data_IF_846438630219
#
_entry.id   IF_846438630219
#
_cell.length_a   1.000
_cell.length_b   1.000
_cell.length_c   1.000
_cell.angle_alpha   90.00
_cell.angle_beta   90.00
_cell.angle_gamma   90.00
#
_symmetry.space_group_name_H-M   'P 1'
#
loop_
_entity.id
_entity.type
_entity.pdbx_description
1 polymer ?
#
# COMPACT_ATOMS: atom_id res chain seq x y z
N UNK A 1 -10.74 -10.92 -13.71
CA UNK A 1 -10.95 -12.42 -14.51
C UNK A 1 -11.33 -13.90 -13.66
N UNK A 2 -10.70 -14.22 -12.67
CA UNK A 2 -10.88 -15.86 -12.23
C UNK A 2 -12.63 -15.52 -11.52
N UNK A 3 -12.66 -13.97 -11.06
CA UNK A 3 -14.16 -13.96 -10.57
C UNK A 3 -15.58 -13.42 -11.49
N UNK A 4 -15.33 -13.03 -12.94
CA UNK A 4 -15.92 -12.91 -13.75
C UNK A 4 -15.73 -11.36 -14.26
N UNK A 5 -14.83 -10.83 -13.55
CA UNK A 5 -14.68 -9.27 -14.38
C UNK A 5 -13.73 -9.70 -15.47
N UNK A 6 -14.34 -8.70 -16.45
CA UNK A 6 -13.69 -8.56 -18.21
C UNK A 6 -12.31 -7.76 -18.02
N UNK A 7 -10.96 -7.77 -17.92
CA UNK A 7 -10.03 -6.97 -18.15
C UNK A 7 -9.67 -6.17 -19.21
N UNK A 8 -9.77 -5.85 -20.51
CA UNK A 8 -9.34 -5.36 -21.28
C UNK A 8 -7.79 -4.56 -21.19
N UNK A 9 -6.47 -5.31 -21.08
CA UNK A 9 -5.62 -4.73 -20.64
C UNK A 9 -3.94 -5.91 -22.22
N UNK A 10 -4.31 -4.52 -23.20
CA UNK A 10 -3.47 -4.75 -24.53
C UNK A 10 -2.25 -4.99 -24.16
N UNK A 11 -1.42 -5.61 -24.77
CA UNK A 11 0.22 -5.40 -24.29
C UNK A 11 0.78 -4.46 -24.68
N UNK A 12 1.41 -4.25 -24.07
CA UNK A 12 1.67 -2.48 -24.42
C UNK A 12 0.99 -1.25 -24.08
N UNK A 13 -0.30 -1.42 -24.31
CA UNK A 13 -1.05 -0.13 -24.35
C UNK A 13 -0.84 0.96 -23.21
N UNK A 14 -0.34 0.64 -21.72
CA UNK A 14 -0.20 1.34 -20.96
C UNK A 14 -1.70 1.34 -20.62
N UNK A 15 -2.65 1.34 -20.82
CA UNK A 15 -4.01 1.63 -20.47
C UNK A 15 -4.58 0.10 -20.29
N UNK A 16 -5.36 -0.59 -18.95
CA UNK A 16 -6.01 -1.29 -18.85
C UNK A 16 -7.75 -1.14 -18.12
N UNK A 17 -8.75 -1.37 -18.92
CA UNK A 17 -10.15 -1.39 -18.96
C UNK A 17 -10.91 -2.08 -18.36
N UNK A 18 -11.35 -1.50 -17.32
CA UNK A 18 -11.89 -2.92 -16.31
C UNK A 18 -13.38 -2.59 -16.43
N UNK A 19 -14.31 -3.60 -16.90
CA UNK A 19 -15.17 -3.75 -16.49
C UNK A 19 -16.08 -3.79 -15.29
N UNK A 20 -16.19 -2.68 -14.54
CA UNK A 20 -16.72 -3.62 -12.98
C UNK A 20 -18.29 -4.26 -13.34
N UNK A 21 -18.47 -5.17 -12.16
CA UNK A 21 -19.76 -5.76 -12.02
C UNK A 21 -20.09 -5.45 -10.47
N UNK A 22 -19.69 -3.92 -10.01
CA UNK A 22 -20.25 -3.80 -8.71
C UNK A 22 -20.04 -4.25 -7.82
N UNK A 23 -20.32 -4.10 -6.91
CA UNK A 23 -19.45 -4.64 -5.62
C UNK A 23 -20.30 -6.20 -4.94
N UNK A 24 -21.28 -6.41 -5.02
CA UNK A 24 -22.06 -8.11 -5.23
C UNK A 24 -22.36 -8.81 -6.79
N UNK A 25 -21.46 -8.20 -7.45
CA UNK A 25 -21.31 -9.17 -9.06
C UNK A 25 -20.43 -10.15 -9.33
N UNK A 26 -19.52 -10.21 -8.43
CA UNK A 26 -18.28 -11.27 -8.45
C UNK A 26 -19.24 -12.52 -8.21
N UNK A 27 -18.35 -13.46 -9.13
CA UNK A 27 -18.65 -14.73 -8.74
C UNK A 27 -17.60 -15.69 -7.96
N UNK A 28 -17.90 -16.71 -7.83
CA UNK A 28 -17.29 -17.81 -7.14
C UNK A 28 -16.29 -18.09 -8.26
N UNK A 29 -14.86 -18.28 -7.81
CA UNK A 29 -14.14 -18.73 -8.96
C UNK A 29 -13.47 -20.64 -8.90
N UNK A 30 -13.67 -20.96 -10.01
CA UNK A 30 -13.85 -22.19 -10.47
C UNK A 30 -12.09 -23.12 -9.80
N UNK A 31 -11.11 -22.18 -9.51
CA UNK A 31 -9.97 -22.62 -9.20
C UNK A 31 -9.75 -21.76 -8.07
N UNK A 32 -8.28 -22.16 -7.17
CA UNK A 32 -7.25 -21.45 -6.45
C UNK A 32 -7.01 -19.91 -7.26
N UNK A 33 -7.39 -18.80 -6.37
CA UNK A 33 -6.62 -17.92 -6.62
C UNK A 33 -4.85 -17.16 -6.21
N UNK A 34 -4.63 -17.22 -7.77
CA UNK A 34 -3.01 -17.51 -7.35
C UNK A 34 -2.49 -16.10 -7.20
N UNK A 35 -1.70 -15.80 -6.27
CA UNK A 35 -1.18 -14.42 -5.94
C UNK A 35 -0.06 -14.49 -6.61
N UNK A 36 0.45 -15.21 -6.79
CA UNK A 36 2.22 -15.13 -7.05
C UNK A 36 2.85 -14.71 -5.67
N UNK A 37 3.90 -14.31 -5.68
CA UNK A 37 4.57 -13.16 -5.02
C UNK A 37 3.77 -12.03 -4.22
N UNK A 38 2.62 -12.05 -4.32
CA UNK A 38 2.16 -10.77 -4.49
C UNK A 38 1.44 -10.56 -2.77
N UNK A 39 2.19 -10.12 -1.47
CA UNK A 39 1.43 -10.15 -0.54
C UNK A 39 0.92 -8.83 -0.36
N UNK A 40 0.33 -7.52 -1.54
CA UNK A 40 -0.40 -6.96 -0.93
C UNK A 40 -1.87 -7.59 -1.89
N UNK A 41 -2.01 -8.16 -3.23
CA UNK A 41 -2.40 -8.83 -3.72
C UNK A 41 -3.13 -9.81 -2.34
N UNK A 42 -2.94 -10.93 -1.87
CA UNK A 42 -3.41 -11.75 -1.33
C UNK A 42 -4.25 -11.31 0.30
N UNK A 43 -3.62 -10.00 0.87
CA UNK A 43 -4.16 -9.35 1.82
C UNK A 43 -5.34 -8.42 2.04
N UNK A 44 -4.97 -7.79 0.64
CA UNK A 44 -6.57 -7.04 0.46
C UNK A 44 -7.36 -7.73 -0.03
N UNK A 45 -7.46 -8.91 -1.51
CA UNK A 45 -8.22 -9.77 -1.56
C UNK A 45 -8.76 -10.60 -0.34
N UNK A 46 -7.78 -11.18 0.75
CA UNK A 46 -8.55 -11.51 1.84
C UNK A 46 -9.94 -10.82 2.56
N UNK A 47 -9.32 -9.37 2.39
CA UNK A 47 -10.93 -8.68 3.10
C UNK A 47 -11.93 -8.42 1.87
N UNK A 48 -11.69 -8.63 0.83
CA UNK A 48 -12.69 -8.14 -0.21
C UNK A 48 -13.57 -9.83 -0.47
N UNK A 49 -12.63 -10.87 0.04
CA UNK A 49 -13.10 -12.34 -0.44
C UNK A 49 -13.79 -12.41 1.20
N UNK A 50 -13.95 -11.83 2.12
CA UNK A 50 -14.49 -12.06 3.13
C UNK A 50 -16.31 -11.56 3.16
N UNK A 51 -16.27 -10.64 2.59
CA UNK A 51 -17.61 -9.60 2.19
C UNK A 51 -18.21 -10.23 1.20
N UNK A 52 -17.84 -11.52 0.31
CA UNK A 52 -18.70 -11.95 -0.88
C UNK A 52 -19.34 -13.46 -0.01
N UNK A 53 -19.92 -13.69 -0.78
CA UNK A 53 -21.20 -15.10 -0.08
C UNK A 53 -20.81 -15.96 -0.77
N UNK A 54 -19.68 -17.11 -1.09
CA UNK A 54 -18.90 -17.25 -1.77
C UNK A 54 -17.58 -18.91 -1.18
N UNK A 55 -17.06 -19.60 -1.60
CA UNK A 55 -15.85 -20.17 -1.09
C UNK A 55 -15.12 -19.81 -1.97
N UNK A 56 -13.37 -19.61 -1.60
CA UNK A 56 -12.88 -19.01 -2.12
C UNK A 56 -10.73 -19.60 -1.65
N UNK A 57 -10.52 -20.00 -2.31
CA UNK A 57 -8.92 -20.31 -1.96
C UNK A 57 -7.58 -19.08 -2.37
N UNK A 58 -6.86 -18.69 -1.94
CA UNK A 58 -6.03 -17.41 -2.21
C UNK A 58 -4.86 -18.83 -1.59
N UNK A 59 -3.63 -18.68 -3.09
CA UNK A 59 -2.62 -19.14 -2.65
C UNK A 59 -1.33 -18.34 -3.25
N UNK A 60 0.00 -18.68 -3.21
CA UNK A 60 1.10 -18.02 -4.17
C UNK A 60 2.63 -18.97 -4.36
N UNK A 61 3.30 -18.18 -4.54
CA UNK A 61 5.01 -19.00 -4.38
C UNK A 61 5.42 -19.46 -3.27
N UNK A 62 6.13 -20.16 -3.45
CA UNK A 62 7.24 -20.31 -2.36
C UNK A 62 7.30 -19.26 -1.20
N UNK A 63 7.73 -18.08 -1.41
CA UNK A 63 8.11 -17.08 -0.94
C UNK A 63 6.94 -16.27 -0.20
N UNK A 64 5.82 -16.50 -1.00
CA UNK A 64 4.13 -15.62 -0.57
C UNK A 64 3.98 -16.52 0.83
N UNK A 65 3.87 -18.10 0.49
CA UNK A 65 3.25 -19.22 1.37
C UNK A 65 4.28 -19.40 2.65
N UNK A 66 5.58 -18.57 2.97
CA UNK A 66 6.20 -18.54 4.29
C UNK A 66 5.44 -16.96 4.97
N UNK A 67 4.88 -16.51 4.20
CA UNK A 67 4.63 -15.15 4.80
C UNK A 67 3.56 -14.95 5.79
N UNK A 68 3.68 -14.24 7.09
CA UNK A 68 2.12 -14.71 8.37
C UNK A 68 1.21 -13.77 7.57
N UNK A 69 -0.46 -14.04 7.68
CA UNK A 69 -1.64 -13.86 7.29
C UNK A 69 -2.23 -14.03 8.37
N UNK A 70 -1.73 -14.26 9.77
CA UNK A 70 -2.63 -14.31 10.82
C UNK A 70 -3.24 -12.94 10.89
N UNK A 71 -2.72 -11.71 10.96
CA UNK A 71 -3.01 -10.51 10.91
C UNK A 71 -3.83 -9.73 10.14
N UNK A 72 -4.59 -10.42 9.14
CA UNK A 72 -5.13 -9.93 8.14
C UNK A 72 -6.66 -11.02 8.10
N UNK A 73 -6.62 -12.27 8.84
CA UNK A 73 -6.89 -13.64 8.93
C UNK A 73 -8.22 -13.01 10.21
N UNK A 74 -7.60 -12.78 11.22
CA UNK A 74 -7.99 -12.38 12.55
C UNK A 74 -8.89 -11.24 12.63
N UNK A 75 -8.99 -10.13 11.94
CA UNK A 75 -10.10 -9.43 12.17
C UNK A 75 -11.46 -9.72 11.53
N UNK A 76 -10.88 -10.60 10.12
CA UNK A 76 -12.19 -10.78 9.21
C UNK A 76 -12.74 -11.79 9.84
N UNK A 77 -12.43 -12.50 11.30
CA UNK A 77 -13.02 -13.89 11.60
C UNK A 77 -13.91 -13.21 12.93
N UNK A 78 -13.50 -12.10 13.26
CA UNK A 78 -13.87 -11.07 14.20
C UNK A 78 -15.05 -10.45 13.78
N UNK A 79 -15.08 -9.90 12.34
CA UNK A 79 -16.22 -9.67 11.69
C UNK A 79 -17.20 -10.72 11.39
N UNK A 80 -16.78 -12.04 10.87
CA UNK A 80 -17.22 -12.87 10.97
C UNK A 80 -17.54 -14.01 9.75
N UNK A 81 -16.36 -13.61 9.07
CA UNK A 81 -15.69 -14.71 8.23
C UNK A 81 -15.43 -15.95 8.69
N UNK A 82 -15.80 -16.49 7.65
CA UNK A 82 -14.91 -18.37 8.01
C UNK A 82 -13.76 -18.74 7.08
N UNK A 83 -12.52 -18.48 7.78
CA UNK A 83 -11.32 -18.13 7.08
C UNK A 83 -10.67 -19.50 7.90
N UNK A 84 -9.33 -20.25 7.07
CA UNK A 84 -8.60 -21.36 7.87
C UNK A 84 -7.19 -21.03 6.53
N UNK A 85 -6.21 -21.47 7.42
CA UNK A 85 -5.16 -21.72 6.57
C UNK A 85 -3.91 -22.62 7.39
N UNK A 86 -2.92 -22.59 7.11
CA UNK A 86 -1.95 -23.72 7.42
C UNK A 86 -1.27 -22.93 8.55
N UNK A 87 -0.68 -23.83 9.06
CA UNK A 87 0.53 -23.47 10.67
C UNK A 87 -0.34 -22.96 11.59
N UNK A 88 -1.57 -23.13 11.83
CA UNK A 88 -2.20 -22.53 12.86
C UNK A 88 -2.65 -21.55 12.46
N UNK A 89 -3.56 -21.51 11.13
CA UNK A 89 -4.03 -20.00 10.39
C UNK A 89 -3.28 -19.01 10.30
N UNK A 90 -1.88 -19.78 9.93
CA UNK A 90 -0.98 -18.67 10.01
C UNK A 90 -0.74 -18.37 8.17
N UNK A 91 -0.62 -19.58 7.42
CA UNK A 91 0.40 -19.53 6.00
C UNK A 91 -0.55 -19.83 4.75
N UNK A 92 -0.59 -18.87 4.12
CA UNK A 92 -0.68 -19.97 2.59
C UNK A 92 -1.05 -21.00 2.67
N UNK A 93 -1.81 -22.22 1.73
CA UNK A 93 -3.06 -21.29 1.17
C UNK A 93 -4.06 -20.51 2.13
N UNK A 94 -4.68 -20.18 2.25
CA UNK A 94 -6.01 -19.43 2.40
C UNK A 94 -7.26 -19.86 2.19
N UNK A 95 -7.96 -20.54 2.95
CA UNK A 95 -9.43 -20.75 2.00
C UNK A 95 -10.14 -20.08 3.25
N UNK A 96 -11.06 -19.43 2.06
CA UNK A 96 -12.05 -18.03 3.03
C UNK A 96 -13.51 -18.51 2.38
N UNK A 97 -14.80 -18.36 3.18
CA UNK A 97 -15.93 -18.94 3.33
C UNK A 97 -16.70 -17.53 3.55
N UNK A 98 -17.02 -16.58 2.84
CA UNK A 98 -16.93 -15.16 2.83
C UNK A 98 -19.03 -15.34 3.31
N UNK A 99 -19.04 -13.75 3.79
CA UNK A 99 -20.99 -13.29 3.72
C UNK A 99 -21.07 -13.50 5.25
N UNK A 100 -21.61 -12.48 5.59
CA UNK A 100 -22.33 -12.38 6.82
C UNK A 100 -21.58 -11.56 7.98
N UNK A 101 -20.52 -10.59 6.78
CA UNK A 101 -19.79 -9.69 7.76
C UNK A 101 -21.11 -8.48 8.68
N UNK A 102 -20.05 -8.23 9.71
CA UNK A 102 -20.50 -6.99 10.33
C UNK A 102 -19.96 -6.02 11.08
N UNK A 103 -19.92 -4.51 10.54
CA UNK A 103 -19.47 -4.03 10.91
C UNK A 103 -18.73 -3.98 12.50
N UNK A 104 -17.21 -3.09 12.50
CA UNK A 104 -16.90 -2.98 14.12
C UNK A 104 -15.99 -1.98 14.27
N UNK A 105 -15.47 -1.82 15.62
CA UNK A 105 -14.54 -1.28 15.92
C UNK A 105 -13.23 -2.04 15.83
N UNK A 106 -11.99 -2.00 15.08
CA UNK A 106 -10.58 -2.91 15.24
C UNK A 106 -9.89 -2.01 15.39
N UNK A 107 -9.03 -2.07 16.64
CA UNK A 107 -7.77 -1.74 16.97
C UNK A 107 -7.02 -2.14 16.31
N UNK A 108 -5.87 -2.01 15.76
CA UNK A 108 -4.55 -2.53 14.91
C UNK A 108 -3.60 -2.83 15.72
N UNK A 109 -3.06 -4.08 16.46
CA UNK A 109 -1.95 -4.16 17.02
C UNK A 109 -0.73 -3.59 16.40
N UNK A 110 -0.73 -3.43 14.78
CA UNK A 110 0.62 -2.81 14.01
C UNK A 110 -0.21 -1.76 13.43
N UNK A 111 1.32 -0.59 13.26
CA UNK A 111 0.95 -0.17 11.85
C UNK A 111 0.92 -0.50 10.37
N UNK A 112 -0.13 -1.29 10.17
CA UNK A 112 -0.09 -1.62 8.85
C UNK A 112 -1.28 -1.64 7.36
N UNK A 113 -0.96 -0.68 6.70
CA UNK A 113 -1.81 -0.22 5.53
C UNK A 113 -2.23 -1.76 4.98
N UNK A 114 -1.43 -2.93 5.13
CA UNK A 114 -2.59 -3.86 4.08
C UNK A 114 -3.09 -4.50 5.19
N UNK A 115 -3.42 -4.21 6.52
CA UNK A 115 -4.89 -4.63 7.45
C UNK A 115 -5.27 -3.91 7.84
N UNK A 116 -5.21 -2.54 7.51
CA UNK A 116 -6.20 -1.69 7.23
C UNK A 116 -6.91 -1.84 5.56
N UNK A 117 -6.66 -2.08 4.83
CA UNK A 117 -7.27 -2.10 3.57
C UNK A 117 -7.52 -3.47 3.64
N UNK A 118 -7.31 -4.42 3.78
CA UNK A 118 -7.85 -5.51 4.72
C UNK A 118 -9.43 -5.28 4.91
N UNK A 119 -9.78 -4.80 6.35
CA UNK A 119 -10.70 -4.26 6.80
C UNK A 119 -11.60 -3.52 6.31
N UNK A 120 -10.82 -2.46 5.24
CA UNK A 120 -12.14 -1.53 5.09
C UNK A 120 -12.46 -2.33 3.73
N UNK A 121 -12.17 -3.25 2.97
CA UNK A 121 -12.26 -3.99 1.86
C UNK A 121 -13.45 -4.58 2.17
N UNK A 122 -13.14 -5.30 3.51
CA UNK A 122 -14.72 -6.38 3.94
C UNK A 122 -15.83 -5.02 4.35
N UNK A 123 -15.18 -3.93 5.21
CA UNK A 123 -16.22 -3.12 5.58
C UNK A 123 -17.14 -2.09 4.13
N UNK A 124 -16.90 -2.79 3.36
CA UNK A 124 -17.64 -2.53 1.86
C UNK A 124 -19.35 -3.33 2.02
N UNK A 125 -18.66 -4.75 2.53
CA UNK A 125 -19.76 -5.47 2.69
C UNK A 125 -20.61 -5.49 4.33
N UNK A 126 -20.40 -4.85 4.95
CA UNK A 126 -20.67 -4.92 6.32
C UNK A 126 -22.04 -4.48 7.06
N UNK A 127 -22.32 -5.15 7.60
CA UNK A 127 -23.82 -4.23 8.13
C UNK A 127 -23.08 -3.67 9.27
N UNK A 128 -23.63 -2.04 9.18
CA UNK A 128 -23.15 -1.14 9.93
C UNK A 128 -21.67 -0.63 9.84
N UNK A 129 -21.49 0.68 10.36
CA UNK A 129 -20.30 1.16 10.45
C UNK A 129 -18.51 0.38 10.45
N UNK A 130 -18.03 0.32 9.77
CA UNK A 130 -16.73 -0.46 9.92
C UNK A 130 -15.60 1.00 10.59
N UNK A 131 -14.63 0.88 11.56
CA UNK A 131 -13.50 1.83 11.91
C UNK A 131 -12.24 0.78 12.09
N UNK A 132 -11.36 1.43 11.23
CA UNK A 132 -9.70 1.09 12.04
C UNK A 132 -8.74 2.52 12.51
N UNK A 133 -8.47 1.72 14.07
CA UNK A 133 -7.62 2.74 14.71
C UNK A 133 -6.44 2.01 14.54
N UNK A 134 -5.22 3.01 13.86
CA UNK A 134 -4.12 2.40 13.97
C UNK A 134 -2.84 3.06 14.96
N UNK A 135 -2.55 2.04 15.58
CA UNK A 135 -1.02 3.40 16.20
C UNK A 135 -0.28 3.94 15.73
N UNK A 136 0.05 3.77 14.46
CA UNK A 136 0.62 5.09 13.79
C UNK A 136 -0.24 5.34 11.98
N UNK A 137 -0.28 6.36 11.62
CA UNK A 137 0.00 6.77 10.58
C UNK A 137 0.71 5.47 9.51
N UNK A 138 -0.60 5.12 8.32
CA UNK A 138 0.47 4.57 7.43
C UNK A 138 -0.22 4.92 6.06
N UNK A 139 0.10 4.42 4.99
CA UNK A 139 -0.24 4.87 3.45
C UNK A 139 -1.86 4.65 3.43
N UNK A 140 -2.51 5.54 2.58
CA UNK A 140 -3.59 5.84 2.69
C UNK A 140 -4.33 5.70 1.54
N UNK A 141 -3.58 5.50 0.47
CA UNK A 141 -4.08 4.69 -0.52
C UNK A 141 -5.47 4.33 -0.94
N UNK A 142 -5.65 3.20 -0.04
CA UNK A 142 -7.40 2.69 0.27
C UNK A 142 -8.20 3.77 0.14
N UNK A 143 -8.07 4.65 1.46
CA UNK A 143 -8.87 5.72 1.86
C UNK A 143 -9.05 6.55 0.50
N UNK A 144 -8.16 7.01 0.11
CA UNK A 144 -8.11 8.06 -0.82
C UNK A 144 -8.87 7.57 -2.43
N UNK A 145 -8.76 6.14 -2.47
CA UNK A 145 -9.37 5.61 -4.09
C UNK A 145 -10.56 5.76 -3.93
N UNK A 146 -11.04 4.88 -2.32
CA UNK A 146 -12.38 4.85 -2.25
C UNK A 146 -13.49 5.87 -2.36
N UNK A 147 -12.63 7.04 -1.27
CA UNK A 147 -13.40 8.31 -1.66
C UNK A 147 -13.77 8.82 -2.55
N UNK A 148 -12.42 8.73 -3.36
CA UNK A 148 -12.45 9.49 -4.88
C UNK A 148 -13.89 8.37 -5.90
N UNK A 149 -13.86 6.95 -5.66
CA UNK A 149 -15.01 6.45 -5.84
C UNK A 149 -16.57 7.32 -5.35
N UNK A 150 -16.58 7.91 -4.23
CA UNK A 150 -17.90 8.07 -4.14
C UNK A 150 -18.47 7.30 -2.63
N UNK A 151 -17.07 6.46 -2.10
CA UNK A 151 -16.81 6.29 -0.65
C UNK A 151 -17.65 7.41 0.34
N UNK A 152 -18.32 6.43 1.60
CA UNK A 152 -18.40 7.49 2.91
C UNK A 152 -17.50 6.98 3.76
N UNK A 153 -16.10 7.68 3.61
CA UNK A 153 -14.99 7.57 4.40
C UNK A 153 -14.33 8.37 4.92
N UNK A 154 -14.06 8.61 6.29
CA UNK A 154 -13.03 9.77 7.11
C UNK A 154 -12.06 9.31 7.54
N UNK A 155 -11.34 10.15 7.94
CA UNK A 155 -10.36 9.98 8.94
C UNK A 155 -10.22 11.21 9.95
N UNK A 156 -9.83 10.84 11.48
CA UNK A 156 -9.90 11.37 12.17
C UNK A 156 -8.40 10.81 13.12
N UNK A 157 -7.64 12.08 13.46
CA UNK A 157 -6.51 11.32 13.34
C UNK A 157 -5.85 9.95 12.99
N UNK A 158 -5.45 8.89 13.59
CA UNK A 158 -5.35 7.34 13.50
C UNK A 158 -6.49 6.55 13.03
N UNK A 159 -7.51 7.14 13.59
CA UNK A 159 -9.04 6.25 13.26
C UNK A 159 -9.77 6.39 11.40
N UNK A 160 -10.12 5.40 10.77
CA UNK A 160 -10.32 5.38 9.55
C UNK A 160 -11.90 4.96 9.95
N UNK A 161 -13.00 5.86 9.46
CA UNK A 161 -14.23 5.27 9.73
C UNK A 161 -14.71 4.95 8.17
N UNK A 162 -15.29 3.67 8.06
CA UNK A 162 -16.44 3.21 6.31
C UNK A 162 -17.88 2.95 6.74
N UNK A 163 -18.21 3.69 6.41
CA UNK A 163 -19.90 3.66 5.99
C UNK A 163 -19.97 2.96 4.63
N UNK A 164 -20.54 1.45 5.01
CA UNK A 164 -20.89 0.72 3.75
C UNK A 164 -21.34 1.57 2.40
N UNK A 165 -21.02 1.65 1.44
CA UNK A 165 -21.73 2.55 0.63
C UNK A 165 -22.87 1.35 -0.78
N UNK A 166 -24.11 2.20 -0.84
CA UNK A 166 -24.51 1.30 -1.50
C UNK A 166 -23.76 1.56 -3.63
N UNK A 167 -23.33 1.82 -3.59
CA UNK A 167 -22.25 1.72 -5.03
C UNK A 167 -21.32 2.82 -5.08
N UNK A 168 -20.17 1.93 -5.66
CA UNK A 168 -19.11 2.52 -5.83
C UNK A 168 -18.72 2.83 -7.78
N UNK A 169 -18.80 4.57 -7.71
CA UNK A 169 -18.18 4.49 -9.07
C UNK A 169 -16.87 4.37 -9.66
N UNK A 170 -16.73 4.11 -10.93
CA UNK A 170 -15.64 3.75 -11.61
C UNK A 170 -14.90 4.87 -12.07
N UNK A 171 -13.23 4.51 -11.60
CA UNK A 171 -12.68 5.45 -11.58
C UNK A 171 -12.04 5.29 -12.66
N UNK A 172 -11.73 6.75 -13.63
CA UNK A 172 -10.35 6.75 -14.28
C UNK A 172 -9.80 7.72 -13.99
N UNK A 173 -7.78 7.54 -14.12
CA UNK A 173 -6.88 7.58 -14.11
C UNK A 173 -5.97 7.53 -14.79
N UNK A 174 -4.92 8.24 -14.78
CA UNK A 174 -3.41 7.83 -15.38
C UNK A 174 -2.61 8.05 -14.33
N UNK A 175 -2.19 6.60 -13.62
CA UNK A 175 -1.25 6.22 -12.22
C UNK A 175 -0.53 6.71 -12.27
N UNK A 176 0.07 7.46 -11.14
CA UNK A 176 1.29 8.58 -10.78
C UNK A 176 2.00 7.32 -11.07
N UNK A 177 3.43 7.77 -11.38
CA UNK A 177 4.72 7.03 -10.75
C UNK A 177 4.93 6.83 -9.43
N UNK A 178 5.78 6.25 -9.21
CA UNK A 178 5.75 5.62 -7.93
C UNK A 178 7.37 6.05 -7.42
N UNK A 179 7.14 6.54 -6.46
CA UNK A 179 8.17 7.55 -5.34
C UNK A 179 9.33 6.57 -5.15
N UNK A 180 8.57 5.35 -4.80
CA UNK A 180 10.28 4.31 -4.61
C UNK A 180 10.98 4.28 -5.90
N UNK A 181 10.34 4.01 -7.28
CA UNK A 181 10.87 4.18 -8.33
C UNK A 181 11.83 5.02 -8.95
N UNK A 182 11.12 6.37 -8.46
CA UNK A 182 11.70 7.49 -8.53
C UNK A 182 13.11 7.67 -7.71
N UNK A 183 12.78 6.91 -6.38
CA UNK A 183 13.89 7.49 -5.28
C UNK A 183 15.05 6.94 -6.17
N UNK A 184 15.99 5.99 -6.39
CA UNK A 184 16.98 5.78 -7.35
C UNK A 184 17.43 7.22 -7.89
N UNK A 185 16.58 7.54 -9.17
CA UNK A 185 17.17 8.43 -9.90
C UNK A 185 17.50 10.10 -9.04
N UNK A 186 16.46 10.08 -8.06
CA UNK A 186 16.61 11.28 -6.81
C UNK A 186 17.24 11.31 -6.42
N UNK A 187 18.04 10.25 -5.90
CA UNK A 187 19.80 10.34 -5.11
C UNK A 187 20.43 10.30 -6.04
N UNK A 188 20.43 9.43 -7.40
CA UNK A 188 21.63 10.02 -8.58
C UNK A 188 21.75 11.14 -8.97
N UNK A 189 20.49 12.01 -8.84
CA UNK A 189 20.87 13.38 -9.22
C UNK A 189 21.46 14.37 -8.21
N UNK A 190 21.19 13.80 -6.94
CA UNK A 190 21.71 14.67 -5.94
C UNK A 190 23.25 14.75 -5.28
N UNK A 191 23.49 13.34 -5.95
CA UNK A 191 25.00 13.02 -5.19
C UNK A 191 25.88 12.73 -6.48
N UNK A 192 25.36 12.93 -8.18
CA UNK A 192 26.38 13.23 -8.75
C UNK A 192 26.75 14.88 -8.99
N UNK A 193 28.00 14.98 -9.68
CA UNK A 193 28.85 15.93 -9.07
C UNK A 193 28.02 16.84 -10.46
N UNK A 194 27.52 16.80 -11.24
CA UNK A 194 27.12 17.63 -12.78
C UNK A 194 25.92 16.74 -13.08
N UNK A 195 24.25 16.82 -12.49
CA UNK A 195 23.45 16.66 -13.05
C UNK A 195 22.03 17.30 -12.57
N UNK A 196 21.18 17.75 -13.52
CA UNK A 196 19.83 17.66 -13.64
C UNK A 196 18.43 16.96 -14.32
N UNK A 197 17.89 15.78 -13.04
CA UNK A 197 16.81 15.15 -13.33
C UNK A 197 15.64 15.67 -13.51
N UNK A 198 14.77 15.62 -14.06
CA UNK A 198 13.37 16.11 -14.07
C UNK A 198 12.46 14.47 -14.44
N UNK A 199 11.88 13.89 -13.14
CA UNK A 199 11.09 13.12 -13.24
C UNK A 199 9.65 13.34 -13.51
N UNK A 200 8.92 12.78 -14.12
CA UNK A 200 7.20 13.41 -14.68
C UNK A 200 6.75 12.19 -13.82
N UNK A 201 5.83 13.25 -13.16
CA UNK A 201 3.98 12.83 -12.88
C UNK A 201 4.19 11.85 -11.60
N UNK A 202 5.06 11.64 -10.79
CA UNK A 202 5.40 11.27 -9.28
C UNK A 202 4.06 11.34 -8.19
N UNK A 203 3.85 10.39 -7.93
CA UNK A 203 3.08 10.18 -6.43
C UNK A 203 3.48 11.07 -6.06
N UNK A 204 3.17 12.07 -4.94
CA UNK A 204 3.86 12.59 -3.65
C UNK A 204 2.77 12.93 -2.59
N UNK A 205 2.19 11.66 -2.27
CA UNK A 205 1.52 11.51 -1.68
C UNK A 205 2.22 11.25 -0.19
N UNK A 206 1.75 12.26 1.08
CA UNK A 206 2.60 12.81 2.43
C UNK A 206 2.61 11.28 2.59
N UNK A 207 2.10 9.90 2.99
CA UNK A 207 2.69 9.23 3.63
C UNK A 207 3.76 8.45 3.01
N UNK A 208 3.94 8.87 2.17
CA UNK A 208 5.01 7.99 1.06
C UNK A 208 6.06 9.03 0.63
N UNK A 209 6.18 10.22 0.85
CA UNK A 209 7.27 11.35 0.19
C UNK A 209 8.27 11.22 1.20
N UNK A 210 8.84 10.14 2.13
CA UNK A 210 9.44 10.49 3.39
C UNK A 210 10.98 10.52 2.82
N UNK A 211 11.31 9.95 1.53
CA UNK A 211 12.62 10.43 1.01
C UNK A 211 12.76 11.69 0.64
N UNK A 212 11.86 12.16 0.34
CA UNK A 212 12.22 13.78 -0.05
C UNK A 212 12.28 15.07 1.22
N UNK A 213 11.49 14.14 2.19
CA UNK A 213 11.64 15.04 3.67
C UNK A 213 13.28 14.59 4.16
N UNK A 214 13.87 13.55 3.85
CA UNK A 214 15.49 13.06 3.57
C UNK A 214 16.25 13.78 2.71
N UNK A 215 15.92 14.07 1.94
CA UNK A 215 16.58 14.89 0.55
C UNK A 215 16.71 16.28 1.18
N UNK A 216 15.73 16.95 1.79
CA UNK A 216 16.15 18.32 1.87
C UNK A 216 16.34 18.41 3.66
N UNK A 217 16.17 17.33 4.28
CA UNK A 217 17.01 17.58 5.39
C UNK A 217 18.38 17.53 5.44
N UNK A 218 19.25 16.83 4.24
CA UNK A 218 20.35 16.47 3.57
C UNK A 218 20.84 18.04 2.51
N UNK A 219 20.20 18.95 2.52
CA UNK A 219 20.66 19.99 1.97
C UNK A 219 20.36 19.58 0.38
N UNK A 220 19.58 18.67 -0.13
CA UNK A 220 19.37 18.60 -1.47
C UNK A 220 18.34 19.44 -2.09
N UNK A 221 19.11 19.46 -3.43
CA UNK A 221 18.20 20.75 -4.10
C UNK A 221 17.05 19.99 -4.85
N UNK A 222 16.18 19.93 -4.56
CA UNK A 222 15.26 18.88 -4.78
C UNK A 222 14.02 19.84 -5.08
N UNK A 223 12.96 20.60 -6.22
CA UNK A 223 11.71 20.92 -6.53
C UNK A 223 10.60 20.07 -6.91
N UNK A 224 9.80 20.62 -6.23
CA UNK A 224 8.27 19.97 -6.77
C UNK A 224 7.73 20.81 -7.65
N UNK A 225 7.06 20.37 -8.91
CA UNK A 225 6.54 21.31 -9.99
C UNK A 225 4.69 21.74 -9.62
N UNK A 226 4.24 21.71 -10.40
CA UNK A 226 2.64 21.99 -10.45
C UNK A 226 2.43 20.40 -10.25
N UNK A 227 1.16 20.82 -8.76
CA UNK A 227 0.97 19.26 -8.15
C UNK A 227 -0.57 19.43 -8.98
N UNK A 228 -0.86 18.47 -8.59
CA UNK A 228 -2.33 18.05 -9.79
C UNK A 228 -2.59 16.67 -8.92
N UNK A 229 -4.19 16.40 -8.74
CA UNK A 229 -4.50 15.61 -8.73
C UNK A 229 -5.21 14.50 -9.37
N UNK A 230 -5.21 13.09 -8.99
CA UNK A 230 -5.25 12.00 -10.03
C UNK A 230 -6.42 10.46 -9.22
N UNK A 231 -7.15 10.53 -9.43
CA UNK A 231 -7.83 9.71 -8.83
C UNK A 231 -8.02 9.94 -7.43
N UNK A 232 -7.58 10.82 -6.30
CA UNK A 232 -7.29 11.20 -5.14
C UNK A 232 -6.11 11.05 -4.91
N UNK A 233 -5.32 10.71 -5.83
CA UNK A 233 -3.74 11.23 -5.58
C UNK A 233 -3.07 12.32 -6.07
N UNK A 234 -2.08 12.94 -4.49
CA UNK A 234 -1.68 14.00 -5.26
C UNK A 234 -0.22 13.48 -6.42
N UNK A 235 -0.38 14.15 -7.35
CA UNK A 235 1.49 13.98 -8.00
C UNK A 235 2.07 15.24 -8.74
N UNK A 236 2.98 15.43 -9.27
CA UNK A 236 4.17 16.33 -9.59
C UNK A 236 4.94 15.89 -10.31
N UNK A 237 5.71 16.42 -10.96
CA UNK A 237 7.03 16.71 -11.55
C UNK A 237 8.32 17.04 -10.15
N UNK A 238 9.00 15.97 -10.14
CA UNK A 238 10.40 16.36 -9.27
C UNK A 238 11.42 16.59 -9.96
N UNK A 239 12.09 17.53 -9.58
CA UNK A 239 13.20 18.42 -10.54
C UNK A 239 14.35 17.98 -9.23
N UNK A 240 15.60 17.23 -9.43
CA UNK A 240 16.59 17.27 -8.32
C UNK A 240 18.09 17.59 -9.55
N UNK A 241 18.72 18.65 -8.77
CA UNK A 241 20.42 18.91 -9.36
C UNK A 241 21.25 18.22 -8.26
N UNK A 242 22.25 18.31 -8.58
CA UNK A 242 23.83 17.90 -8.29
C UNK A 242 23.86 19.00 -6.63
N UNK A 243 24.17 18.41 -5.45
CA UNK A 243 24.03 19.10 -4.12
C UNK A 243 24.88 18.45 -3.12
N UNK A 244 25.16 19.58 -2.42
CA UNK A 244 26.22 19.55 -1.39
C UNK A 244 25.42 18.49 -0.20
N UNK A 245 25.64 17.58 0.28
CA UNK A 245 25.13 16.53 1.20
C UNK A 245 25.63 16.46 2.11
N UNK A 246 24.61 17.18 3.54
CA UNK A 246 24.95 17.09 5.08
C UNK A 246 24.36 15.74 5.42
N UNK A 247 24.97 15.20 6.15
CA UNK A 247 24.83 14.24 6.80
C UNK A 247 23.44 14.37 8.27
N UNK A 248 22.55 13.72 7.96
CA UNK A 248 21.33 13.77 8.58
C UNK A 248 20.89 12.55 9.69
N UNK A 249 19.69 12.54 10.25
CA UNK A 249 19.13 11.49 11.35
C UNK A 249 17.87 11.17 10.76
N UNK A 250 17.37 10.11 10.63
CA UNK A 250 16.58 9.42 9.74
C UNK A 250 15.99 8.61 11.18
N UNK A 251 14.67 8.53 11.96
CA UNK A 251 14.25 7.94 12.51
C UNK A 251 12.55 8.59 12.97
N UNK A 252 11.98 7.47 13.72
CA UNK A 252 10.26 8.26 14.31
C UNK A 252 9.59 7.84 13.30
N UNK A 253 8.09 9.07 12.89
CA UNK A 253 7.93 8.77 12.05
C UNK A 253 7.92 8.85 10.40
N UNK A 254 9.51 8.74 10.20
CA UNK A 254 10.13 9.09 8.81
C UNK A 254 10.09 7.67 8.23
N UNK A 255 10.42 6.81 9.35
CA UNK A 255 10.62 5.41 8.52
C UNK A 255 9.37 4.55 8.41
N UNK A 256 7.94 5.00 8.74
CA UNK A 256 7.03 4.33 8.12
C UNK A 256 6.78 5.09 6.35
N UNK A 257 6.79 5.87 6.25
CA UNK A 257 7.19 7.19 5.23
C UNK A 257 8.40 6.82 4.22
N UNK A 258 8.89 6.27 4.49
CA UNK A 258 10.49 5.94 3.91
C UNK A 258 10.93 4.44 3.83
N UNK A 259 10.07 3.17 4.17
CA UNK A 259 10.66 2.24 4.33
C UNK A 259 11.17 1.63 3.20
N UNK A 260 10.59 1.66 2.15
CA UNK A 260 10.98 1.18 0.72
C UNK A 260 12.34 1.96 0.40
N UNK A 261 12.72 2.98 0.85
CA UNK A 261 14.21 4.05 0.55
C UNK A 261 14.94 3.73 1.16
N UNK A 262 14.88 3.22 2.30
CA UNK A 262 16.10 3.03 3.21
C UNK A 262 17.37 2.52 2.81
N UNK A 263 17.19 1.53 1.99
CA UNK A 263 18.33 1.32 1.22
C UNK A 263 19.17 1.71 0.67
N UNK A 264 18.49 2.77 -0.04
CA UNK A 264 18.92 4.16 -0.68
C UNK A 264 19.67 5.57 0.05
N UNK A 265 19.59 5.42 1.23
CA UNK A 265 19.82 6.32 2.36
C UNK A 265 21.13 5.83 2.80
N UNK A 266 21.77 4.41 3.02
CA UNK A 266 23.01 4.18 2.67
C UNK A 266 23.63 5.00 1.72
N UNK A 267 23.44 4.97 0.22
CA UNK A 267 24.34 5.24 -0.80
C UNK A 267 23.84 7.24 -0.32
N UNK A 268 22.83 7.85 0.25
CA UNK A 268 22.79 9.10 0.13
C UNK A 268 23.86 9.52 1.48
N UNK A 269 23.90 8.51 2.70
CA UNK A 269 25.28 8.86 3.69
C UNK A 269 26.17 8.91 3.46
N UNK A 270 26.58 7.84 2.54
CA UNK A 270 28.33 7.74 1.77
C UNK A 270 28.29 9.10 1.37
N UNK A 271 27.66 9.58 0.42
CA UNK A 271 27.95 10.96 -0.31
C UNK A 271 27.47 12.16 0.58
N UNK A 272 27.58 12.34 1.71
CA UNK A 272 27.27 13.45 2.47
C UNK A 272 28.60 13.93 3.28
N UNK A 273 28.65 14.85 3.79
CA UNK A 273 29.60 15.58 4.92
C UNK A 273 28.79 14.76 6.42
N UNK A 274 29.54 14.03 6.99
CA UNK A 274 29.33 14.10 8.48
C UNK A 274 28.87 12.96 8.67
N UNK A 275 28.37 12.31 9.92
CA UNK A 275 27.42 11.31 10.05
C UNK A 275 26.31 10.92 10.02
N UNK A 276 25.52 9.97 9.00
CA UNK A 276 23.70 9.88 8.84
C UNK A 276 23.64 8.76 10.12
N UNK A 277 22.49 8.31 10.53
CA UNK A 277 22.29 7.55 11.69
C UNK A 277 20.77 7.21 10.77
N UNK A 278 20.17 6.01 10.76
CA UNK A 278 19.13 5.48 10.43
C UNK A 278 18.80 4.88 11.85
N UNK A 279 17.51 5.36 12.29
CA UNK A 279 16.95 4.45 13.52
C UNK A 279 15.84 3.75 13.39
N UNK A 280 14.84 3.01 14.83
CA UNK A 280 13.24 2.79 14.53
C UNK A 280 12.68 2.09 13.20
N UNK A 281 13.96 1.25 12.30
CA UNK A 281 13.82 0.58 11.54
C UNK A 281 13.78 -1.27 11.59
N UNK A 282 13.27 -1.61 12.58
CA UNK A 282 13.15 -3.09 12.89
C UNK A 282 11.95 -3.91 12.02
N UNK A 283 11.10 -3.07 11.30
CA UNK A 283 10.18 -3.56 10.03
C UNK A 283 10.91 -3.96 9.12
N UNK A 284 12.16 -3.59 8.59
CA UNK A 284 12.62 -3.85 7.24
C UNK A 284 13.67 -5.01 7.51
N UNK A 285 13.70 -6.34 8.50
CA UNK A 285 14.34 -7.35 8.46
C UNK A 285 12.89 -8.20 8.13
N UNK A 286 12.01 -7.91 8.03
CA UNK A 286 10.60 -8.75 7.65
C UNK A 286 10.04 -8.68 6.82
N UNK A 287 10.50 -8.22 5.72
CA UNK A 287 10.26 -7.89 4.20
C UNK A 287 10.66 -8.83 3.31
N UNK A 288 10.75 -8.88 1.80
CA UNK A 288 11.46 -9.79 1.39
C UNK A 288 13.03 -10.21 1.16
N UNK A 289 13.85 -9.70 1.92
CA UNK A 289 14.47 -10.26 2.92
C UNK A 289 15.18 -9.13 4.20
N UNK A 290 16.19 -9.45 4.44
CA UNK A 290 16.80 -8.26 5.43
C UNK A 290 17.17 -7.42 5.09
N UNK A 291 16.62 -6.29 4.80
CA UNK A 291 17.22 -5.22 3.80
C UNK A 291 18.27 -4.51 5.20
N UNK A 292 18.19 -4.86 6.16
CA UNK A 292 19.44 -3.91 7.10
C UNK A 292 20.71 -4.88 6.62
N UNK A 293 20.61 -5.93 6.35
CA UNK A 293 21.81 -6.68 6.56
C UNK A 293 22.51 -7.17 5.19
N UNK A 294 21.50 -7.03 4.24
CA UNK A 294 21.71 -6.70 2.47
C UNK A 294 21.28 -6.00 1.57
#
# INVERSE_FOLDING_TARGET
VAMGARIDWPEDSGTAVIDGLGLHGLFEPGDVLNCGNSGTTMRILTGLLAGNQFLSVLSGDDSLRQRPMARVIRPMREMGATIFARTGDTLAPIVIKGGGIRGMTYESPVASAQVKSAVLMAGLFAEGETVVVEPAATRDHTELMLKAMGADIDRTGNSVTLTPPGRLAALGMRVPGDISSAAPWLVLGACHPDAEIRIENVNINPTRTGILDVLHAMHANVELGEQRMVGGEPAADIVVRSSSLQATRVGGDLIPRAIDELPLLALLGACAEGETVVADAAELRVKESDRIET
#
